data_IF_535994431228
#
_entry.id   IF_535994431228
#
_cell.length_a   1.000
_cell.length_b   1.000
_cell.length_c   1.000
_cell.angle_alpha   90.00
_cell.angle_beta   90.00
_cell.angle_gamma   90.00
#
_symmetry.space_group_name_H-M   'P 1'
#
loop_
_entity.id
_entity.type
_entity.pdbx_description
1 polymer ?
#
# COMPACT_ATOMS: atom_id res chain seq x y z
N UNK A 1 1.28 13.41 -21.87
CA UNK A 1 1.47 14.35 -21.12
C UNK A 1 2.79 14.38 -20.51
N UNK A 2 3.63 15.94 -20.63
CA UNK A 2 4.82 15.84 -20.25
C UNK A 2 4.85 15.86 -18.20
N UNK A 3 5.62 14.82 -17.87
CA UNK A 3 6.12 14.21 -16.47
C UNK A 3 6.62 15.35 -16.04
N UNK A 4 6.26 16.09 -14.82
CA UNK A 4 6.99 16.76 -14.05
C UNK A 4 8.13 15.83 -13.27
N UNK A 5 9.01 15.73 -14.06
CA UNK A 5 10.16 15.04 -13.18
C UNK A 5 10.50 15.57 -11.67
N UNK A 6 10.40 14.23 -10.42
CA UNK A 6 10.43 14.68 -9.56
C UNK A 6 11.70 14.25 -8.70
N UNK A 7 12.26 15.14 -8.45
CA UNK A 7 13.70 14.85 -7.89
C UNK A 7 14.40 14.28 -7.21
N UNK A 8 13.10 13.89 -6.05
CA UNK A 8 13.46 12.83 -5.31
C UNK A 8 13.38 11.56 -5.47
N UNK A 9 12.56 11.00 -6.43
CA UNK A 9 12.33 9.99 -7.35
C UNK A 9 13.44 9.88 -7.80
N UNK A 10 14.10 10.97 -8.63
CA UNK A 10 14.63 11.23 -9.87
C UNK A 10 16.36 10.38 -9.07
N UNK A 11 16.76 11.20 -7.64
CA UNK A 11 17.93 11.14 -6.65
C UNK A 11 17.95 9.37 -6.70
N UNK A 12 16.57 8.55 -6.18
CA UNK A 12 16.55 7.45 -5.35
C UNK A 12 16.75 6.21 -6.81
N UNK A 13 16.44 6.39 -7.63
CA UNK A 13 16.81 5.83 -8.96
C UNK A 13 18.27 5.93 -9.56
N UNK A 14 19.02 7.34 -9.65
CA UNK A 14 20.21 7.66 -10.04
C UNK A 14 21.15 6.79 -8.92
N UNK A 15 20.74 7.09 -7.29
CA UNK A 15 21.55 6.50 -6.79
C UNK A 15 21.49 4.99 -6.65
N UNK A 16 20.24 4.12 -6.76
CA UNK A 16 20.14 2.68 -7.19
C UNK A 16 20.88 1.87 -8.09
N UNK A 17 20.78 2.86 -9.00
CA UNK A 17 21.46 2.38 -10.37
C UNK A 17 23.15 2.56 -10.18
N UNK A 18 23.52 3.48 -9.30
CA UNK A 18 25.02 3.65 -8.98
C UNK A 18 25.40 2.61 -8.45
N UNK A 19 24.60 2.30 -7.21
CA UNK A 19 25.17 0.95 -5.99
C UNK A 19 25.12 0.10 -7.05
N UNK A 20 24.40 -0.43 -8.80
CA UNK A 20 24.90 -1.75 -8.72
C UNK A 20 25.88 -1.57 -9.55
N UNK A 21 26.58 -0.57 -10.10
CA UNK A 21 28.12 -0.39 -10.39
C UNK A 21 28.46 0.25 -12.23
N UNK A 22 29.13 0.26 -12.40
CA UNK A 22 29.58 0.96 -13.87
C UNK A 22 28.98 0.42 -15.27
N UNK A 23 28.56 -0.93 -15.10
CA UNK A 23 27.84 -2.01 -16.16
C UNK A 23 26.25 -1.73 -16.44
N UNK A 24 25.86 -2.39 -17.34
CA UNK A 24 24.56 -2.39 -17.77
C UNK A 24 24.63 -4.22 -16.74
N UNK A 25 23.28 -3.47 -15.49
CA UNK A 25 22.72 -4.36 -14.93
C UNK A 25 21.40 -4.57 -14.58
N UNK A 26 21.13 -5.76 -13.69
CA UNK A 26 19.30 -5.72 -13.14
C UNK A 26 19.37 -5.32 -12.12
N UNK A 27 18.71 -4.12 -12.12
CA UNK A 27 18.23 -3.03 -11.24
C UNK A 27 17.04 -3.71 -10.97
N UNK A 28 16.91 -4.48 -9.59
CA UNK A 28 15.31 -4.55 -8.95
C UNK A 28 14.88 -3.72 -7.94
N UNK A 29 14.30 -2.51 -8.42
CA UNK A 29 13.43 -1.74 -8.12
C UNK A 29 11.69 -1.95 -7.26
N UNK A 30 11.56 -2.14 -5.97
CA UNK A 30 10.80 -2.43 -5.25
C UNK A 30 10.05 -1.24 -4.55
N UNK A 31 8.31 -1.02 -4.44
CA UNK A 31 7.77 0.07 -3.88
C UNK A 31 8.17 0.19 -2.86
N UNK A 32 8.82 -0.49 -2.02
CA UNK A 32 9.65 0.22 -0.90
C UNK A 32 10.83 1.25 -0.89
N UNK A 33 11.36 0.91 -2.12
CA UNK A 33 12.46 1.98 -1.97
C UNK A 33 12.00 3.44 -2.59
N UNK A 34 10.48 3.57 -2.84
CA UNK A 34 9.79 4.79 -3.10
C UNK A 34 8.71 4.81 -1.69
N UNK A 35 8.74 4.05 -0.37
CA UNK A 35 8.09 4.55 0.41
C UNK A 35 7.90 5.50 0.89
N UNK A 36 6.62 5.97 1.15
CA UNK A 36 6.06 7.34 1.17
C UNK A 36 6.28 8.98 0.16
N UNK A 37 6.25 8.62 -0.92
CA UNK A 37 6.44 9.05 -1.92
C UNK A 37 5.38 8.85 -2.85
N UNK A 38 4.36 7.90 -2.31
CA UNK A 38 2.62 8.38 -3.31
C UNK A 38 3.33 7.86 -4.59
N UNK A 39 4.09 7.16 -4.99
CA UNK A 39 4.52 6.77 -6.43
C UNK A 39 3.78 6.02 -7.39
N UNK A 40 2.60 6.11 -8.40
CA UNK A 40 2.51 4.72 -8.85
C UNK A 40 3.26 4.47 -9.35
N UNK A 41 2.67 3.07 -10.16
CA UNK A 41 3.79 2.41 -11.10
C UNK A 41 4.19 2.94 -12.57
N UNK A 42 2.77 4.11 -13.03
CA UNK A 42 2.67 4.63 -14.26
C UNK A 42 3.70 6.03 -13.89
N UNK A 43 3.86 6.53 -12.83
CA UNK A 43 4.67 7.69 -12.11
C UNK A 43 6.00 7.71 -12.27
N UNK A 44 6.40 6.09 -11.74
CA UNK A 44 7.64 5.66 -11.97
C UNK A 44 8.02 4.99 -13.32
N UNK A 45 7.48 4.21 -13.79
CA UNK A 45 8.12 4.29 -15.32
C UNK A 45 7.88 5.56 -16.13
N UNK A 46 7.52 6.64 -15.78
CA UNK A 46 7.29 7.58 -16.17
C UNK A 46 8.80 8.72 -16.11
N UNK A 47 9.54 8.43 -15.43
CA UNK A 47 10.63 8.91 -14.37
C UNK A 47 11.53 8.12 -14.87
N UNK A 48 11.82 7.19 -15.28
CA UNK A 48 12.76 6.11 -15.50
C UNK A 48 13.17 6.18 -17.14
N UNK A 49 11.47 6.49 -17.91
CA UNK A 49 11.63 7.01 -19.42
C UNK A 49 12.32 8.24 -19.70
N UNK A 50 11.94 9.49 -19.06
CA UNK A 50 12.33 10.64 -19.19
C UNK A 50 13.88 10.90 -18.27
N UNK A 51 14.13 9.99 -17.45
CA UNK A 51 15.76 9.75 -17.36
C UNK A 51 16.98 9.19 -18.51
N UNK A 52 16.27 8.24 -19.04
CA UNK A 52 16.47 7.48 -20.30
C UNK A 52 16.84 8.60 -21.67
N UNK A 53 15.47 9.23 -21.84
CA UNK A 53 15.35 9.88 -23.24
C UNK A 53 16.65 11.36 -22.99
N UNK A 54 16.51 12.08 -21.74
CA UNK A 54 17.44 12.69 -21.34
C UNK A 54 19.09 12.41 -21.51
N UNK A 55 19.09 11.02 -21.46
CA UNK A 55 20.31 10.41 -21.28
C UNK A 55 21.33 10.29 -19.83
N UNK A 56 20.38 10.09 -18.80
CA UNK A 56 21.01 10.18 -17.32
C UNK A 56 21.25 8.99 -17.32
N UNK A 57 20.18 7.88 -17.45
CA UNK A 57 20.76 6.61 -17.51
C UNK A 57 20.90 5.99 -19.03
N UNK A 58 21.08 4.81 -19.29
CA UNK A 58 20.80 3.82 -20.21
C UNK A 58 20.11 3.04 -19.74
N UNK A 59 18.82 2.33 -19.93
CA UNK A 59 17.85 1.84 -19.57
C UNK A 59 17.60 0.96 -21.05
N UNK A 60 17.47 -0.37 -20.75
CA UNK A 60 16.99 -1.73 -21.57
C UNK A 60 15.40 -1.82 -20.72
N UNK A 61 15.16 -1.33 -21.84
CA UNK A 61 13.14 -2.70 -21.07
C UNK A 61 13.03 -3.73 -22.51
N UNK A 62 11.90 -4.41 -22.09
CA UNK A 62 11.64 -5.45 -22.60
C UNK A 62 10.01 -5.15 -22.36
N UNK A 63 9.44 -5.11 -23.18
CA UNK A 63 7.75 -5.23 -23.88
C UNK A 63 7.67 -4.18 -24.54
N UNK A 64 6.00 -4.30 -25.33
CA UNK A 64 5.86 -3.57 -26.35
C UNK A 64 5.11 -1.97 -26.06
N UNK A 65 5.72 -1.00 -25.53
CA UNK A 65 5.14 0.22 -25.26
C UNK A 65 4.27 0.99 -25.63
N UNK A 66 3.66 0.42 -26.75
CA UNK A 66 3.08 0.98 -28.10
C UNK A 66 2.05 -0.47 -28.61
N UNK A 67 1.88 -1.63 -27.82
CA UNK A 67 0.84 -2.71 -28.81
C UNK A 67 0.00 -2.38 -28.68
N UNK A 68 -0.27 -2.36 -29.82
CA UNK A 68 -2.36 -2.72 -30.58
C UNK A 68 -3.06 -3.94 -29.96
N UNK A 69 -3.83 -4.04 -29.95
CA UNK A 69 -4.83 -5.38 -29.99
C UNK A 69 -4.26 -6.44 -30.70
N UNK A 70 -3.71 -6.41 -31.96
CA UNK A 70 -3.39 -6.72 -32.82
C UNK A 70 -2.04 -8.11 -32.71
N UNK A 71 -1.05 -6.60 -31.52
CA UNK A 71 0.07 -7.63 -31.19
C UNK A 71 0.00 -8.63 -29.97
N UNK A 72 -1.59 -9.30 -29.67
CA UNK A 72 -1.91 -9.88 -28.66
C UNK A 72 -1.64 -11.60 -29.74
N UNK A 73 -0.83 -12.00 -29.40
CA UNK A 73 -0.71 -13.53 -29.76
C UNK A 73 -2.44 -14.18 -30.22
N UNK A 74 -2.69 -14.86 -30.79
CA UNK A 74 -4.10 -15.55 -31.15
C UNK A 74 -3.66 -16.70 -30.15
N UNK A 75 -4.50 -16.94 -28.55
CA UNK A 75 -4.08 -18.34 -28.41
C UNK A 75 -4.35 -19.93 -28.63
N UNK A 76 -3.32 -20.45 -28.72
CA UNK A 76 -3.17 -21.60 -28.98
C UNK A 76 -2.48 -22.37 -28.31
N UNK A 77 -2.01 -21.74 -27.17
CA UNK A 77 -1.32 -22.46 -26.26
C UNK A 77 -1.24 -21.31 -24.87
N UNK A 78 -2.11 -22.31 -23.68
CA UNK A 78 -1.96 -21.36 -22.44
C UNK A 78 -0.55 -21.70 -21.55
N UNK A 79 0.52 -22.38 -22.12
CA UNK A 79 1.24 -22.44 -21.54
C UNK A 79 2.49 -21.40 -21.60
N UNK A 80 1.79 -20.47 -22.20
CA UNK A 80 2.77 -19.69 -23.02
C UNK A 80 2.51 -18.08 -22.70
N UNK A 81 1.56 -17.71 -22.04
CA UNK A 81 0.16 -16.61 -21.09
C UNK A 81 0.34 -16.77 -19.88
N UNK A 82 1.10 -16.17 -19.63
CA UNK A 82 0.95 -15.50 -17.84
C UNK A 82 -0.88 -14.93 -17.80
N UNK A 83 -0.91 -15.53 -16.53
CA UNK A 83 -2.38 -15.22 -16.54
C UNK A 83 -2.83 -13.49 -16.42
N UNK A 84 -2.05 -12.55 -16.42
CA UNK A 84 -2.23 -11.89 -15.97
C UNK A 84 -2.83 -10.73 -17.56
N UNK A 85 -2.37 -11.60 -18.81
CA UNK A 85 -2.67 -10.70 -19.69
C UNK A 85 -4.19 -10.76 -20.68
N UNK A 86 -5.17 -11.82 -20.25
CA UNK A 86 -6.35 -12.12 -20.10
C UNK A 86 -7.67 -10.96 -19.67
N UNK A 87 -7.26 -9.87 -18.93
CA UNK A 87 -8.24 -8.89 -17.76
C UNK A 87 -7.65 -7.60 -18.36
N UNK A 88 -7.52 -7.06 -19.55
CA UNK A 88 -6.87 -5.85 -19.80
C UNK A 88 -8.93 -4.94 -20.05
N UNK A 89 -9.65 -5.59 -20.61
CA UNK A 89 -10.95 -4.74 -20.70
C UNK A 89 -11.18 -4.57 -18.94
N UNK A 90 -10.96 -3.06 -18.40
CA UNK A 90 -11.70 -2.50 -17.58
C UNK A 90 -10.61 -2.05 -16.44
N UNK A 91 -9.63 -1.74 -16.38
CA UNK A 91 -8.83 -1.64 -14.97
C UNK A 91 -8.84 -0.53 -15.24
N UNK A 92 -8.70 0.47 -14.07
CA UNK A 92 -8.81 2.01 -13.65
C UNK A 92 -7.35 2.25 -14.07
N UNK A 93 -6.08 1.52 -14.40
CA UNK A 93 -5.14 2.69 -14.59
C UNK A 93 -4.78 2.24 -16.35
N UNK A 94 -6.18 2.34 -16.97
CA UNK A 94 -5.67 2.45 -18.47
C UNK A 94 -5.08 0.75 -19.09
N UNK A 95 -5.14 0.64 -20.32
CA UNK A 95 -4.64 -0.34 -20.88
C UNK A 95 -3.37 -0.35 -21.38
N UNK A 96 -2.61 -1.41 -20.70
CA UNK A 96 -1.18 -2.06 -20.64
C UNK A 96 0.29 -1.16 -19.86
N UNK A 97 0.17 -1.04 -18.81
CA UNK A 97 1.54 -1.20 -17.79
C UNK A 97 1.61 -2.01 -17.48
N UNK A 98 1.55 -3.59 -18.21
CA UNK A 98 1.60 -4.90 -17.62
C UNK A 98 2.75 -5.15 -18.83
N UNK A 99 2.83 -4.65 -19.82
CA UNK A 99 3.63 -5.17 -20.67
C UNK A 99 5.31 -4.54 -21.09
N UNK A 100 5.71 -3.50 -20.16
CA UNK A 100 7.25 -2.88 -19.98
C UNK A 100 7.57 -3.35 -18.86
N UNK A 101 8.69 -4.06 -19.09
CA UNK A 101 9.84 -4.52 -17.76
C UNK A 101 10.84 -3.30 -18.20
N UNK A 102 11.65 -3.25 -16.61
CA UNK A 102 12.63 -2.44 -16.72
C UNK A 102 13.63 -3.93 -16.53
N UNK A 103 14.70 -3.91 -17.54
CA UNK A 103 15.19 -4.87 -17.23
C UNK A 103 16.75 -4.42 -16.76
N UNK A 104 17.50 -3.91 -16.98
CA UNK A 104 18.78 -3.04 -16.62
C UNK A 104 19.41 -2.15 -16.95
N UNK A 105 20.22 -1.35 -16.17
CA UNK A 105 20.36 0.10 -16.37
C UNK A 105 21.60 0.13 -15.89
N UNK A 106 22.76 1.38 -16.79
CA UNK A 106 23.74 1.80 -16.58
C UNK A 106 23.04 3.54 -16.12
N UNK A 107 24.35 4.14 -15.00
CA UNK A 107 24.61 5.32 -15.50
C UNK A 107 25.50 5.70 -16.73
N UNK A 108 25.37 7.25 -17.22
CA UNK A 108 25.75 7.85 -18.19
C UNK A 108 26.45 8.92 -17.12
N UNK A 109 28.03 8.93 -17.84
CA UNK A 109 28.36 10.51 -17.55
C UNK A 109 27.56 11.69 -17.18
N UNK A 110 26.54 12.21 -17.56
CA UNK A 110 25.54 13.12 -17.66
C UNK A 110 24.80 12.69 -16.49
N UNK A 111 24.08 11.36 -16.38
CA UNK A 111 23.50 10.95 -15.29
C UNK A 111 24.19 11.09 -13.59
N UNK A 112 25.95 10.83 -13.69
CA UNK A 112 26.90 10.90 -12.67
C UNK A 112 27.19 12.57 -12.03
N UNK A 113 27.32 13.40 -13.75
CA UNK A 113 27.45 14.86 -12.79
C UNK A 113 26.22 15.03 -12.26
N UNK A 114 24.94 14.68 -12.56
CA UNK A 114 23.63 14.73 -11.94
C UNK A 114 23.77 14.48 -10.14
N UNK A 115 23.82 12.72 -10.05
CA UNK A 115 23.87 12.49 -8.99
C UNK A 115 24.87 13.08 -8.29
N UNK A 116 25.96 13.47 -8.59
CA UNK A 116 26.90 14.23 -7.65
C UNK A 116 26.29 15.64 -7.41
N UNK A 117 25.94 16.45 -8.52
CA UNK A 117 24.98 17.58 -7.88
C UNK A 117 24.13 17.62 -6.89
N UNK A 118 23.17 16.28 -7.04
CA UNK A 118 22.46 16.14 -6.35
C UNK A 118 22.58 15.43 -4.76
N UNK A 119 24.22 14.87 -5.16
CA UNK A 119 24.84 14.80 -3.54
C UNK A 119 25.40 15.60 -3.09
N UNK A 120 25.55 16.65 -3.58
CA UNK A 120 26.22 17.99 -2.86
C UNK A 120 24.99 18.66 -2.54
N UNK A 121 23.75 19.06 -3.04
CA UNK A 121 22.69 19.77 -2.50
C UNK A 121 21.48 18.86 -2.94
N UNK A 122 21.25 17.71 -1.76
CA UNK A 122 19.90 16.68 -1.83
C UNK A 122 18.84 17.54 -2.33
N UNK A 123 18.19 16.97 -2.89
CA UNK A 123 16.53 17.68 -3.19
C UNK A 123 15.62 17.56 -1.93
N UNK A 124 15.33 18.91 -1.79
CA UNK A 124 14.36 18.70 -0.37
C UNK A 124 13.36 18.13 -0.13
N UNK A 125 13.05 17.31 -0.82
CA UNK A 125 12.21 16.36 -1.11
C UNK A 125 12.34 15.12 -0.62
N UNK A 126 13.87 14.77 -0.29
CA UNK A 126 14.56 13.50 0.14
C UNK A 126 14.52 13.70 1.65
N UNK A 127 14.48 14.99 2.08
CA UNK A 127 14.19 15.05 3.64
C UNK A 127 12.79 14.58 4.11
N UNK A 128 12.04 14.60 2.86
CA UNK A 128 10.41 13.74 3.30
C UNK A 128 10.72 12.33 3.32
N UNK A 129 11.67 11.81 3.30
CA UNK A 129 12.15 10.36 3.69
C UNK A 129 13.14 9.11 3.49
N UNK A 130 13.38 8.62 4.29
CA UNK A 130 13.17 7.96 5.59
C UNK A 130 14.08 7.97 6.22
N UNK A 131 14.85 8.63 7.80
CA UNK A 131 15.35 8.57 8.70
C UNK A 131 14.63 8.19 10.22
N UNK A 132 13.77 6.96 10.41
CA UNK A 132 13.06 6.83 10.96
C UNK A 132 13.36 7.94 12.73
N UNK A 133 12.02 8.23 13.31
CA UNK A 133 10.56 8.27 13.68
C UNK A 133 10.05 9.55 13.90
N UNK A 134 9.17 10.22 13.26
CA UNK A 134 8.57 11.59 13.42
C UNK A 134 7.29 12.03 11.85
N UNK A 135 6.15 10.81 12.01
CA UNK A 135 5.35 11.43 11.18
C UNK A 135 4.28 10.23 11.54
N UNK A 136 4.14 9.58 11.82
CA UNK A 136 2.99 8.50 12.04
C UNK A 136 1.38 8.87 12.83
N UNK A 137 1.50 9.94 13.80
CA UNK A 137 0.41 10.20 14.26
C UNK A 137 -0.33 11.41 13.21
N UNK A 138 -0.13 11.80 12.82
CA UNK A 138 -1.16 12.80 11.80
C UNK A 138 -0.69 12.42 10.60
N UNK A 139 -0.91 11.10 10.37
CA UNK A 139 -1.09 9.99 9.16
C UNK A 139 -2.49 9.38 9.11
N UNK A 140 -3.16 9.86 7.63
CA UNK A 140 -4.21 9.12 7.57
C UNK A 140 -4.50 7.95 7.99
N UNK A 141 -5.79 7.58 8.81
CA UNK A 141 -5.43 6.03 8.98
C UNK A 141 -5.06 4.96 8.10
N UNK A 142 -5.60 5.00 7.03
CA UNK A 142 -5.15 3.99 5.76
C UNK A 142 -4.03 3.64 5.26
N UNK A 143 -3.30 5.66 5.36
CA UNK A 143 -1.70 5.27 4.85
C UNK A 143 -1.06 4.63 5.43
N UNK A 144 -1.13 4.65 7.07
CA UNK A 144 -0.46 4.13 8.47
C UNK A 144 -0.35 2.99 7.95
N UNK A 145 -1.55 2.29 8.12
CA UNK A 145 -2.11 1.09 7.75
C UNK A 145 -1.04 0.25 6.84
N UNK A 146 -1.53 1.11 5.29
CA UNK A 146 -0.91 0.48 4.40
C UNK A 146 1.03 0.66 4.64
N UNK A 147 1.63 1.53 4.84
CA UNK A 147 3.28 1.73 5.33
C UNK A 147 3.49 0.90 6.15
N UNK A 148 2.64 0.94 7.79
CA UNK A 148 3.35 -0.16 8.79
C UNK A 148 2.69 -1.96 7.87
N UNK A 149 1.77 -2.27 7.18
CA UNK A 149 1.36 -3.39 7.13
C UNK A 149 2.11 -3.88 5.36
N UNK A 150 3.29 -2.81 5.35
CA UNK A 150 3.95 -3.43 3.71
C UNK A 150 2.74 -3.71 2.74
N UNK A 151 1.84 -3.21 2.87
CA UNK A 151 0.70 -3.12 1.50
C UNK A 151 1.25 -2.14 0.24
N UNK A 152 0.56 -2.55 -1.15
CA UNK A 152 1.26 -2.00 -1.95
C UNK A 152 0.00 -0.84 -2.28
N UNK A 153 -1.30 -0.68 -1.80
CA UNK A 153 -1.77 0.17 -2.09
C UNK A 153 -2.74 0.24 -0.74
N UNK A 154 -3.50 1.63 -1.07
CA UNK A 154 -4.42 2.28 0.06
C UNK A 154 -5.69 1.64 0.08
N UNK A 155 -6.22 0.98 -1.39
CA UNK A 155 -7.15 -0.20 -1.41
C UNK A 155 -7.20 -1.47 -0.69
N UNK A 156 -6.23 -2.08 -0.91
CA UNK A 156 -5.86 -2.93 -0.29
C UNK A 156 -5.24 -3.15 1.32
N UNK A 157 -5.02 -1.40 1.68
CA UNK A 157 -5.13 -0.88 3.44
C UNK A 157 -6.80 -0.79 3.85
N UNK A 158 -7.68 -0.42 2.99
CA UNK A 158 -9.16 -0.60 3.64
C UNK A 158 -9.55 -1.36 3.44
N UNK A 159 -9.48 -2.76 2.70
CA UNK A 159 -10.09 -4.27 2.17
C UNK A 159 -10.07 -4.76 3.56
N UNK A 160 -8.54 -5.07 3.88
CA UNK A 160 -8.11 -5.39 5.05
C UNK A 160 -8.43 -5.32 6.23
N UNK A 161 -8.10 -3.33 6.30
CA UNK A 161 -8.90 -2.88 7.69
C UNK A 161 -10.27 -3.35 8.22
N UNK A 162 -10.94 -3.36 7.27
CA UNK A 162 -12.48 -3.60 7.22
C UNK A 162 -12.66 -5.07 7.87
N UNK A 163 -11.76 -6.12 6.81
CA UNK A 163 -11.91 -7.48 7.22
C UNK A 163 -11.69 -7.83 8.81
N UNK A 164 -10.47 -6.72 9.64
CA UNK A 164 -10.10 -6.62 10.77
C UNK A 164 -10.92 -6.33 11.84
N UNK A 165 -11.76 -5.16 11.42
CA UNK A 165 -12.93 -4.76 11.84
C UNK A 165 -13.87 -5.09 12.19
N UNK A 166 -14.47 -6.29 11.40
CA UNK A 166 -15.42 -7.28 11.19
C UNK A 166 -15.30 -8.05 12.33
N UNK A 167 -13.84 -8.83 11.82
CA UNK A 167 -13.27 -9.73 12.69
C UNK A 167 -13.34 -9.65 14.12
N UNK A 168 -13.28 -8.68 14.58
CA UNK A 168 -13.20 -7.58 16.23
C UNK A 168 -14.70 -7.58 16.76
N UNK A 169 -15.77 -7.16 15.80
CA UNK A 169 -16.90 -7.04 15.96
C UNK A 169 -17.68 -8.05 16.39
N UNK A 170 -17.00 -8.84 15.68
CA UNK A 170 -17.76 -10.32 15.57
C UNK A 170 -17.75 -10.99 17.06
N UNK A 171 -16.34 -10.89 17.58
CA UNK A 171 -16.27 -10.74 18.95
C UNK A 171 -16.74 -9.98 20.25
N UNK A 172 -17.58 -8.83 19.93
CA UNK A 172 -17.81 -8.10 20.87
C UNK A 172 -19.46 -7.95 20.63
N UNK A 173 -19.61 -7.41 22.11
CA UNK A 173 -20.63 -6.80 22.12
C UNK A 173 -21.16 -5.81 21.54
N UNK A 174 -22.46 -5.82 20.75
CA UNK A 174 -23.53 -4.46 20.32
C UNK A 174 -23.13 -3.04 21.09
N UNK A 175 -22.97 -3.19 22.23
CA UNK A 175 -22.60 -2.12 23.01
C UNK A 175 -21.31 -1.17 22.96
N UNK A 176 -20.56 -2.36 22.95
CA UNK A 176 -18.73 -2.49 23.22
C UNK A 176 -18.46 -1.84 21.73
N UNK A 177 -19.17 -2.51 20.97
CA UNK A 177 -19.14 -1.66 19.47
C UNK A 177 -19.62 -0.96 19.19
N UNK A 178 -20.87 -0.21 19.26
CA UNK A 178 -20.97 0.86 19.22
C UNK A 178 -20.22 1.87 19.87
N UNK A 179 -20.13 1.65 21.03
CA UNK A 179 -18.85 2.87 21.79
C UNK A 179 -17.77 2.82 21.29
N UNK A 180 -16.84 1.97 20.13
CA UNK A 180 -15.48 2.18 20.31
C UNK A 180 -16.08 2.53 18.40
N UNK A 181 -17.18 2.84 18.25
CA UNK A 181 -17.62 3.10 16.66
C UNK A 181 -17.54 5.06 17.53
N UNK A 182 -18.34 5.54 17.94
CA UNK A 182 -18.42 6.66 18.59
C UNK A 182 -16.93 7.79 19.02
N UNK A 183 -16.10 6.87 19.31
CA UNK A 183 -14.78 7.55 19.12
C UNK A 183 -14.03 7.48 17.72
N UNK A 184 -14.42 6.54 17.02
CA UNK A 184 -13.92 6.53 15.69
C UNK A 184 -14.36 7.62 14.89
N UNK A 185 -15.62 8.64 15.04
CA UNK A 185 -15.83 9.13 14.54
C UNK A 185 -16.01 10.52 15.25
N UNK A 186 -15.14 11.18 15.15
CA UNK A 186 -14.28 12.35 15.33
C UNK A 186 -13.67 13.15 13.98
N UNK A 187 -14.06 14.02 13.54
CA UNK A 187 -13.74 14.63 12.12
C UNK A 187 -12.30 14.80 12.70
N UNK A 188 -11.26 14.34 12.06
CA UNK A 188 -9.95 14.68 11.52
C UNK A 188 -10.30 15.99 9.89
N UNK A 189 -9.69 17.21 10.42
CA UNK A 189 -10.34 18.56 9.90
C UNK A 189 -10.62 18.24 8.45
N UNK A 190 -11.47 18.98 8.08
CA UNK A 190 -12.20 19.24 7.01
C UNK A 190 -11.22 19.52 5.82
N UNK A 191 -10.43 17.96 5.13
CA UNK A 191 -10.26 18.13 3.76
C UNK A 191 -10.69 17.82 2.71
N UNK A 192 -10.45 18.67 1.38
CA UNK A 192 -11.40 18.70 0.46
C UNK A 192 -11.14 17.18 -0.24
N UNK A 193 -10.54 16.63 0.12
CA UNK A 193 -10.31 15.21 -1.03
C UNK A 193 -11.54 14.06 -0.13
N UNK A 194 -12.59 13.49 -0.67
CA UNK A 194 -14.20 12.80 -0.68
C UNK A 194 -13.25 11.32 -0.38
N UNK A 195 -12.43 11.25 -1.14
CA UNK A 195 -11.79 9.75 -0.94
C UNK A 195 -11.62 9.10 0.02
N UNK A 196 -10.79 10.18 0.85
CA UNK A 196 -9.42 10.55 1.99
C UNK A 196 -10.96 10.91 3.02
N UNK A 197 -11.97 11.07 2.76
CA UNK A 197 -13.32 11.19 3.80
C UNK A 197 -13.91 9.82 4.30
N UNK A 198 -13.24 8.50 4.11
CA UNK A 198 -13.87 7.15 4.86
C UNK A 198 -13.19 7.82 5.73
N UNK A 199 -14.54 8.32 6.92
CA UNK A 199 -14.40 7.90 7.95
C UNK A 199 -14.09 6.49 9.05
N UNK A 200 -13.14 6.26 9.70
CA UNK A 200 -12.51 5.46 10.34
C UNK A 200 -13.90 4.47 10.63
N UNK A 201 -14.91 5.05 11.25
CA UNK A 201 -16.23 4.50 11.84
C UNK A 201 -17.09 4.03 10.48
N UNK A 202 -16.81 4.46 9.25
CA UNK A 202 -17.28 4.05 7.92
C UNK A 202 -16.83 2.72 8.16
N UNK A 203 -15.57 2.50 7.84
CA UNK A 203 -14.69 1.24 7.79
C UNK A 203 -15.24 0.23 9.05
N UNK A 204 -15.43 0.71 10.59
CA UNK A 204 -16.11 0.41 11.45
C UNK A 204 -17.27 -0.39 11.47
N UNK A 205 -18.65 0.28 11.03
CA UNK A 205 -19.64 0.11 10.79
C UNK A 205 -20.22 -1.13 10.09
N UNK A 206 -19.52 -1.37 8.90
CA UNK A 206 -19.92 -1.79 7.90
C UNK A 206 -20.82 -1.43 6.74
N UNK A 207 -20.14 -1.11 5.77
CA UNK A 207 -21.62 -0.47 4.78
C UNK A 207 -22.59 -1.05 4.04
N UNK A 208 -22.46 -2.82 4.41
CA UNK A 208 -23.94 -3.51 4.46
C UNK A 208 -25.14 -3.02 5.40
N UNK A 209 -25.84 -2.64 5.12
CA UNK A 209 -27.49 -1.95 5.89
C UNK A 209 -27.99 -3.36 6.36
N UNK A 210 -27.79 -4.71 5.78
CA UNK A 210 -28.20 -6.02 6.06
C UNK A 210 -27.66 -6.64 7.03
N UNK A 211 -26.29 -6.63 6.91
CA UNK A 211 -25.32 -7.18 7.74
C UNK A 211 -25.30 -6.36 8.95
N UNK A 212 -25.30 -4.81 8.87
CA UNK A 212 -25.28 -4.10 10.30
C UNK A 212 -26.61 -4.16 11.32
N UNK A 213 -28.04 -4.85 10.23
CA UNK A 213 -28.78 -4.86 10.58
C UNK A 213 -28.97 -6.56 11.74
N UNK A 214 -28.57 -7.35 10.88
CA UNK A 214 -28.14 -8.69 12.03
C UNK A 214 -26.89 -8.81 12.69
N UNK A 215 -26.06 -8.32 12.71
CA UNK A 215 -25.14 -7.53 13.82
C UNK A 215 -25.76 -7.10 15.41
N UNK A 216 -26.57 -6.78 15.43
CA UNK A 216 -27.19 -6.50 16.51
C UNK A 216 -27.85 -7.49 17.28
N UNK A 217 -29.06 -8.27 16.54
CA UNK A 217 -29.04 -9.35 17.18
C UNK A 217 -28.24 -10.92 17.03
N UNK A 218 -27.18 -11.09 16.93
CA UNK A 218 -25.92 -12.23 16.85
C UNK A 218 -25.31 -12.60 18.13
N UNK A 219 -25.46 -13.27 19.19
CA UNK A 219 -24.39 -13.40 19.90
C UNK A 219 -23.16 -13.40 19.58
N UNK A 220 -22.18 -12.38 20.24
CA UNK A 220 -20.41 -12.66 20.20
C UNK A 220 -20.14 -13.94 19.98
N UNK A 221 -19.13 -13.94 18.96
CA UNK A 221 -18.37 -15.61 18.04
C UNK A 221 -17.47 -15.67 19.12
N UNK A 222 -17.32 -16.90 19.56
CA UNK A 222 -16.14 -17.06 20.16
C UNK A 222 -15.13 -17.65 18.91
N UNK A 223 -14.11 -16.42 18.48
CA UNK A 223 -12.98 -16.64 17.58
C UNK A 223 -11.85 -16.97 18.35
N UNK A 224 -11.09 -18.02 18.00
CA UNK A 224 -9.98 -18.05 18.52
C UNK A 224 -8.61 -17.44 17.15
N UNK A 225 -7.00 -17.71 17.94
CA UNK A 225 -6.20 -16.72 17.20
C UNK A 225 -6.00 -17.09 16.01
N UNK A 226 -6.31 -18.47 16.05
CA UNK A 226 -5.81 -19.16 14.32
C UNK A 226 -7.43 -18.96 13.67
N UNK A 227 -8.18 -18.99 14.06
CA UNK A 227 -9.63 -18.16 13.24
C UNK A 227 -9.28 -16.86 12.58
N UNK A 228 -9.10 -16.13 13.44
CA UNK A 228 -8.83 -15.15 13.26
C UNK A 228 -7.93 -14.86 12.28
N UNK A 229 -6.59 -14.48 12.20
CA UNK A 229 -5.62 -14.78 11.28
C UNK A 229 -5.99 -15.56 10.26
N UNK A 230 -6.52 -16.37 9.95
CA UNK A 230 -7.35 -17.35 9.11
C UNK A 230 -8.22 -16.35 8.03
N UNK A 231 -9.20 -15.57 8.79
CA UNK A 231 -10.09 -14.98 8.20
C UNK A 231 -9.19 -13.71 7.75
N UNK A 232 -8.68 -13.36 8.27
CA UNK A 232 -8.27 -11.68 7.81
C UNK A 232 -6.93 -12.49 6.47
N UNK A 233 -6.57 -13.95 6.47
CA UNK A 233 -5.53 -14.05 5.20
C UNK A 233 -6.87 -14.65 4.03
N UNK A 234 -7.47 -14.77 4.12
CA UNK A 234 -8.66 -15.59 3.22
C UNK A 234 -9.46 -14.22 2.46
N UNK A 235 -10.07 -13.25 3.35
CA UNK A 235 -11.17 -12.25 3.14
C UNK A 235 -10.68 -11.29 2.89
N UNK A 236 -9.42 -10.67 3.10
CA UNK A 236 -8.66 -9.71 2.96
C UNK A 236 -7.64 -9.63 1.90
N UNK A 237 -7.75 -10.74 1.04
CA UNK A 237 -7.35 -10.74 0.14
C UNK A 237 -5.23 -10.26 -0.23
N UNK A 238 -5.16 -11.03 0.72
CA UNK A 238 -3.47 -10.60 1.46
C UNK A 238 -2.70 -11.24 0.21
N UNK A 239 -1.85 -10.66 -0.16
CA UNK A 239 -0.54 -10.60 -1.52
C UNK A 239 -0.09 -11.83 -0.60
N UNK A 240 0.93 -12.83 -1.70
CA UNK A 240 1.76 -13.74 -1.59
C UNK A 240 2.89 -13.24 -0.85
N UNK A 241 2.88 -13.57 0.26
CA UNK A 241 4.79 -13.27 1.04
C UNK A 241 4.00 -12.43 1.86
N UNK A 242 2.88 -11.48 1.70
CA UNK A 242 2.70 -10.70 3.19
C UNK A 242 2.37 -11.34 4.82
N UNK A 243 2.81 -11.22 5.57
CA UNK A 243 2.93 -11.27 7.00
C UNK A 243 1.33 -10.96 7.26
N UNK A 244 0.13 -12.05 7.94
CA UNK A 244 -1.03 -11.35 8.22
C UNK A 244 -1.18 -10.69 10.07
N UNK A 245 0.25 -10.99 10.65
CA UNK A 245 0.29 -10.62 12.26
C UNK A 245 0.52 -9.41 11.95
N UNK A 246 1.95 -8.69 10.85
CA UNK A 246 2.45 -7.52 10.80
C UNK A 246 1.23 -6.41 10.29
N UNK A 247 0.33 -7.18 9.65
CA UNK A 247 -1.06 -5.88 9.13
C UNK A 247 -1.90 -6.20 9.79
N UNK A 248 -2.48 -7.30 10.96
CA UNK A 248 -3.37 -7.16 12.00
C UNK A 248 -2.79 -6.19 12.92
N UNK A 249 -1.37 -6.14 13.32
CA UNK A 249 -0.67 -5.10 14.26
C UNK A 249 -0.62 -3.70 13.44
N UNK A 250 -0.26 -3.81 12.32
CA UNK A 250 -0.55 -1.71 11.60
C UNK A 250 -2.00 -1.65 11.70
N UNK A 251 -3.08 -2.35 11.47
CA UNK A 251 -4.66 -1.98 11.78
C UNK A 251 -4.55 -1.44 13.12
N UNK A 252 -4.47 -2.25 14.01
CA UNK A 252 -4.38 -1.99 15.55
C UNK A 252 -3.74 -0.66 16.04
N UNK A 253 -2.54 -0.61 15.34
CA UNK A 253 -1.29 0.51 15.53
C UNK A 253 -2.29 1.49 15.18
N UNK A 254 -3.01 1.85 13.86
CA UNK A 254 -3.58 3.17 13.72
C UNK A 254 -4.98 3.08 14.17
N UNK A 255 -5.37 2.24 15.13
CA UNK A 255 -7.18 2.01 15.59
C UNK A 255 -6.94 2.95 16.64
N UNK A 256 -5.55 2.54 17.22
CA UNK A 256 -5.06 2.82 18.71
C UNK A 256 -5.48 4.25 18.83
N UNK A 257 -4.67 5.13 17.91
CA UNK A 257 -4.28 6.64 17.95
C UNK A 257 -5.32 7.34 17.75
N UNK A 258 -6.64 6.51 17.32
CA UNK A 258 -8.12 7.12 17.38
C UNK A 258 -8.61 6.45 18.89
N UNK A 259 -8.29 5.86 19.40
CA UNK A 259 -9.03 5.64 20.71
C UNK A 259 -8.58 6.09 21.50
N UNK A 260 -9.07 6.38 22.74
CA UNK A 260 -9.56 6.76 23.77
C UNK A 260 -8.53 5.57 25.12
N UNK A 261 -8.06 5.72 25.90
CA UNK A 261 -7.57 4.46 26.62
C UNK A 261 -8.56 3.71 27.72
N UNK A 262 -9.56 4.59 27.76
CA UNK A 262 -10.62 3.29 28.22
C UNK A 262 -10.96 2.48 27.05
N UNK A 263 -11.34 2.91 25.86
CA UNK A 263 -11.99 1.90 24.96
C UNK A 263 -10.26 0.84 24.18
N UNK A 264 -9.26 1.09 24.36
CA UNK A 264 -7.95 0.76 24.31
C UNK A 264 -7.98 -0.84 25.20
N UNK A 265 -8.56 -0.53 26.63
CA UNK A 265 -8.34 -1.43 27.62
C UNK A 265 -9.72 -2.40 27.19
N UNK A 266 -10.92 -1.76 27.33
CA UNK A 266 -11.98 -2.42 26.55
C UNK A 266 -12.07 -3.74 25.48
N UNK A 267 -11.25 -3.02 24.96
CA UNK A 267 -11.30 -4.30 23.42
C UNK A 267 -10.45 -4.97 24.04
N UNK A 268 -9.42 -4.98 24.05
CA UNK A 268 -8.34 -6.02 25.27
C UNK A 268 -9.33 -7.38 25.30
N UNK A 269 -10.53 -6.76 26.33
CA UNK A 269 -11.39 -8.23 26.63
C UNK A 269 -11.98 -8.56 26.15
N UNK A 270 -12.27 -8.68 24.57
CA UNK A 270 -12.79 -9.49 23.66
C UNK A 270 -11.69 -10.14 23.10
N UNK A 271 -10.37 -9.75 23.01
CA UNK A 271 -9.19 -10.00 22.14
C UNK A 271 -8.72 -12.07 22.18
N UNK A 272 -8.80 -12.80 21.93
CA UNK A 272 -7.92 -14.12 21.93
C UNK A 272 -6.49 -13.95 22.23
N UNK A 273 -5.83 -14.42 22.95
CA UNK A 273 -4.71 -15.17 23.40
C UNK A 273 -3.41 -13.93 22.21
N UNK A 274 -2.82 -15.20 21.71
CA UNK A 274 -2.56 -14.38 19.98
C UNK A 274 -2.58 -12.75 19.82
N UNK A 275 -4.04 -12.68 19.58
CA UNK A 275 -4.04 -11.36 19.06
C UNK A 275 -4.24 -9.84 20.17
N UNK A 276 -4.53 -10.45 21.52
CA UNK A 276 -4.59 -10.09 22.09
C UNK A 276 -2.80 -9.48 22.52
N UNK A 277 -2.14 -10.26 22.26
CA UNK A 277 -0.14 -9.86 22.42
C UNK A 277 -0.36 -9.18 21.25
N UNK A 278 -0.81 -9.15 19.66
CA UNK A 278 -0.87 -8.26 18.90
C UNK A 278 -0.99 -6.92 19.01
N UNK A 279 -2.34 -6.71 19.80
CA UNK A 279 -2.93 -5.58 20.23
C UNK A 279 -1.77 -4.55 20.74
N UNK A 280 -1.57 -5.09 21.88
CA UNK A 280 -0.80 -4.83 23.26
C UNK A 280 0.76 -4.21 22.74
N UNK A 281 1.13 -5.16 21.87
CA UNK A 281 2.67 -4.51 21.12
C UNK A 281 2.56 -3.00 20.09
N UNK A 282 1.11 -3.36 19.39
CA UNK A 282 0.68 -2.31 18.10
C UNK A 282 1.10 -0.92 18.72
#
# INVERSE_FOLDING_TARGET
MPINLREDVAFIILKKINEGGQGMQEIGFSETDFTGRGLTKSDFLGHLDYLNQKQYIQAKFSGNAYANQEDVPSVTNPDEVDARVANTFGAEDGPLPHLITFEEAKLTDKGQKLLERMEENPPKALDKGPATPIATKDMPFLEKVMLKGNLNDIFDARDISEVVFRTMRDMMTTEASERVSQELHEPAEPTKDKALQNEIADLWKDTNPIVAFLSKVRPPLKIDSDTFLFRIRQEGGLQKGVDERMVVKAVFSATKDELSQERIKEVEGFLPDTILKLWQEA
#
